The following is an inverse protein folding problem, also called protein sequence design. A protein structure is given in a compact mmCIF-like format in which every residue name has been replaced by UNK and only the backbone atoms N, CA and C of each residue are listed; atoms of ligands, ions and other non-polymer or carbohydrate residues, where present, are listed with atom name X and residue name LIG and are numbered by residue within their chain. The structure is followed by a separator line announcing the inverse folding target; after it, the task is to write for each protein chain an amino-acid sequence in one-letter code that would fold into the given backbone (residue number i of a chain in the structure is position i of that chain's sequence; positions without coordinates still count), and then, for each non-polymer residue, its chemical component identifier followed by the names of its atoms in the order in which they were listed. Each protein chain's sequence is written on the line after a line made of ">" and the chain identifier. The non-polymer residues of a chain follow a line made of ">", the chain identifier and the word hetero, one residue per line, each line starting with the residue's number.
data_IF_898617132928
#
_entry.id   IF_898617132928
#
_cell.length_a   1.000
_cell.length_b   1.000
_cell.length_c   1.000
_cell.angle_alpha   90.00
_cell.angle_beta   90.00
_cell.angle_gamma   90.00
#
_symmetry.space_group_name_H-M   'P 1'
#
loop_
_entity.id
_entity.type
_entity.pdbx_description
1 polymer ?
#
# COMPACT_ATOMS: atom_id res chain seq x y z
N UNK A 1 -23.76 -7.98 -9.27
CA UNK A 1 -22.26 -7.28 -8.66
C UNK A 1 -21.63 -7.31 -9.79
N UNK A 2 -21.31 -5.79 -10.20
CA UNK A 2 -20.22 -6.19 -11.51
C UNK A 2 -19.71 -6.92 -12.09
N UNK A 3 -18.53 -7.03 -10.67
CA UNK A 3 -17.57 -7.82 -10.85
C UNK A 3 -18.00 -9.67 -10.49
N UNK A 4 -19.32 -9.88 -10.31
CA UNK A 4 -19.40 -11.21 -9.64
C UNK A 4 -19.26 -11.82 -8.41
N UNK A 5 -18.99 -10.94 -7.84
CA UNK A 5 -18.31 -11.19 -6.40
C UNK A 5 -19.35 -11.06 -5.05
N UNK A 6 -19.48 -12.22 -4.31
CA UNK A 6 -20.78 -11.75 -3.57
C UNK A 6 -20.17 -11.90 -1.92
N UNK A 7 -20.36 -10.65 -1.14
CA UNK A 7 -19.92 -10.46 0.46
C UNK A 7 -20.75 -11.62 1.31
N UNK A 8 -20.30 -12.68 1.39
CA UNK A 8 -21.09 -13.46 1.78
C UNK A 8 -21.10 -13.59 3.70
N UNK A 9 -20.43 -12.83 4.23
CA UNK A 9 -20.05 -11.95 5.25
C UNK A 9 -19.14 -10.73 5.62
N UNK A 10 -19.66 -10.12 6.57
CA UNK A 10 -19.14 -8.22 6.53
C UNK A 10 -18.89 -8.12 8.27
N UNK A 11 -17.61 -8.42 8.81
CA UNK A 11 -17.51 -7.95 10.04
C UNK A 11 -16.52 -7.28 10.25
N UNK A 12 -16.07 -6.73 11.56
CA UNK A 12 -15.46 -5.66 12.05
C UNK A 12 -15.17 -6.09 13.26
N UNK A 13 -13.94 -5.49 13.66
CA UNK A 13 -13.25 -5.97 14.99
C UNK A 13 -12.65 -4.29 15.23
N UNK A 14 -12.08 -4.56 17.17
CA UNK A 14 -11.36 -3.37 17.75
C UNK A 14 -10.08 -3.48 17.10
N UNK A 15 -9.21 -2.00 16.79
CA UNK A 15 -8.25 -1.82 16.24
C UNK A 15 -7.18 -2.48 17.61
N UNK A 16 -7.68 -2.59 18.51
CA UNK A 16 -7.00 -3.10 19.64
C UNK A 16 -6.84 -4.27 19.83
N UNK A 17 -7.43 -5.28 19.13
CA UNK A 17 -7.90 -6.91 18.88
C UNK A 17 -6.64 -7.60 19.05
N UNK A 18 -6.36 -8.55 20.50
CA UNK A 18 -5.05 -9.04 20.06
C UNK A 18 -5.59 -10.63 19.92
N UNK A 19 -6.89 -10.88 19.59
CA UNK A 19 -7.31 -12.40 18.80
C UNK A 19 -8.37 -11.96 18.23
N UNK A 20 -8.56 -12.53 16.74
CA UNK A 20 -9.38 -12.75 15.94
C UNK A 20 -10.39 -14.03 15.46
N UNK A 21 -10.07 -15.11 16.04
CA UNK A 21 -10.41 -16.08 15.94
C UNK A 21 -11.82 -16.50 15.52
N UNK A 22 -12.84 -15.76 17.13
CA UNK A 22 -14.22 -15.89 17.04
C UNK A 22 -14.18 -15.04 15.86
N UNK A 23 -14.04 -13.72 14.99
CA UNK A 23 -14.41 -13.25 14.25
C UNK A 23 -13.90 -14.15 12.78
N UNK A 24 -12.75 -14.73 12.34
CA UNK A 24 -12.65 -15.74 11.61
C UNK A 24 -13.20 -17.11 11.90
N UNK A 25 -13.75 -17.30 12.76
CA UNK A 25 -14.46 -18.92 12.73
C UNK A 25 -16.25 -18.63 12.30
N UNK A 26 -16.72 -17.47 12.29
CA UNK A 26 -18.00 -16.82 11.10
C UNK A 26 -17.94 -16.94 10.47
N UNK A 27 -16.64 -16.48 9.55
CA UNK A 27 -16.18 -16.17 8.26
C UNK A 27 -16.00 -17.68 7.91
N UNK A 28 -15.44 -18.45 8.21
CA UNK A 28 -15.03 -20.27 7.55
C UNK A 28 -16.34 -21.09 8.17
N UNK A 29 -17.75 -20.33 8.84
CA UNK A 29 -18.97 -21.25 8.83
C UNK A 29 -19.73 -20.25 7.49
N UNK A 30 -19.32 -19.57 6.69
CA UNK A 30 -19.65 -19.35 5.22
C UNK A 30 -18.90 -19.99 4.00
N UNK A 31 -18.15 -20.80 4.13
CA UNK A 31 -17.54 -21.28 3.11
C UNK A 31 -17.25 -20.63 2.15
N UNK A 32 -16.66 -19.44 2.57
CA UNK A 32 -16.04 -18.65 1.85
C UNK A 32 -14.73 -18.93 0.88
N UNK A 33 -14.42 -18.15 -0.28
CA UNK A 33 -13.45 -18.42 -1.30
C UNK A 33 -11.95 -17.56 -1.02
N UNK A 34 -12.37 -16.71 -0.24
CA UNK A 34 -11.27 -15.70 -0.52
C UNK A 34 -11.46 -14.65 0.75
N UNK A 35 -10.74 -14.20 2.35
CA UNK A 35 -10.97 -13.29 2.87
C UNK A 35 -10.62 -11.63 2.48
N UNK A 36 -11.01 -10.76 2.60
CA UNK A 36 -10.45 -9.52 2.56
C UNK A 36 -10.37 -8.92 3.94
N UNK A 37 -9.31 -8.21 4.43
CA UNK A 37 -8.90 -7.73 5.46
C UNK A 37 -8.52 -6.19 5.40
N UNK A 38 -9.17 -5.57 5.32
CA UNK A 38 -9.23 -4.06 4.95
C UNK A 38 -8.94 -3.21 6.34
N UNK A 39 -7.26 -3.46 6.64
CA UNK A 39 -6.89 -2.93 8.12
C UNK A 39 -5.55 -2.11 7.82
N UNK A 40 -4.92 -2.35 9.10
CA UNK A 40 -4.17 -1.71 9.40
C UNK A 40 -3.01 -2.52 10.60
N UNK A 41 -1.80 -2.27 10.86
CA UNK A 41 -1.09 -3.63 11.80
C UNK A 41 -1.95 -2.74 13.63
N UNK A 42 -1.73 -3.54 14.76
CA UNK A 42 -1.59 -4.84 14.50
C UNK A 42 -2.12 -6.02 14.00
N UNK A 43 -3.13 -5.84 13.31
CA UNK A 43 -4.56 -7.21 13.01
C UNK A 43 -4.09 -7.45 11.83
N UNK A 44 -3.05 -6.75 10.79
CA UNK A 44 -2.96 -7.57 9.23
C UNK A 44 -1.94 -8.71 9.78
N UNK A 45 -0.94 -9.06 10.58
CA UNK A 45 -0.51 -9.89 11.26
C UNK A 45 -0.88 -10.54 12.09
N UNK A 46 -2.20 -10.43 12.75
CA UNK A 46 -3.20 -11.53 13.40
C UNK A 46 -3.95 -12.11 12.78
N UNK A 47 -4.50 -11.74 11.91
CA UNK A 47 -5.61 -11.95 10.26
C UNK A 47 -4.60 -13.34 10.20
N UNK A 48 -3.41 -13.35 9.42
CA UNK A 48 -3.23 -14.45 8.56
C UNK A 48 -2.66 -15.84 9.79
N UNK A 49 -2.70 -15.19 11.08
CA UNK A 49 -1.92 -16.30 11.69
C UNK A 49 -3.30 -17.24 12.29
N UNK A 50 -4.05 -16.29 12.86
CA UNK A 50 -5.30 -16.85 13.37
C UNK A 50 -6.20 -17.93 12.02
N UNK A 51 -5.86 -17.43 10.71
CA UNK A 51 -6.55 -17.87 9.64
C UNK A 51 -5.94 -19.23 9.47
N UNK A 52 -4.31 -19.19 9.51
CA UNK A 52 -3.83 -20.37 9.73
C UNK A 52 -3.90 -21.61 11.40
N UNK A 53 -4.28 -21.01 11.78
CA UNK A 53 -4.59 -21.56 13.43
C UNK A 53 -6.28 -22.25 13.26
N UNK A 54 -6.81 -21.78 12.44
CA UNK A 54 -7.89 -22.15 12.13
C UNK A 54 -8.28 -23.57 10.70
N UNK A 55 -6.83 -23.34 10.13
CA UNK A 55 -6.69 -24.11 8.84
C UNK A 55 -7.99 -23.51 7.56
N UNK A 56 -7.69 -22.32 7.38
CA UNK A 56 -8.22 -21.70 6.45
C UNK A 56 -7.49 -21.61 5.58
N UNK A 57 -7.14 -22.58 4.77
CA UNK A 57 -6.28 -22.14 3.25
C UNK A 57 -6.88 -21.52 2.24
N UNK A 58 -7.32 -20.59 2.03
CA UNK A 58 -7.85 -19.81 1.36
C UNK A 58 -7.05 -18.14 0.76
N UNK A 59 -7.31 -17.65 -0.23
CA UNK A 59 -6.52 -16.52 -0.28
C UNK A 59 -6.95 -15.20 0.81
N UNK A 60 -5.93 -14.76 1.28
CA UNK A 60 -6.48 -13.76 1.79
C UNK A 60 -5.95 -12.34 1.16
N UNK A 61 -6.59 -11.29 1.05
CA UNK A 61 -6.50 -9.85 0.23
C UNK A 61 -6.12 -8.89 1.73
N UNK A 62 -4.96 -8.04 1.87
CA UNK A 62 -4.79 -7.16 2.76
C UNK A 62 -5.27 -5.66 1.80
N UNK A 63 -5.20 -5.26 2.78
CA UNK A 63 -4.99 -3.31 2.74
C UNK A 63 -3.41 -3.06 1.81
N UNK A 64 -3.54 -1.75 1.77
CA UNK A 64 -2.15 -1.08 0.82
C UNK A 64 -1.18 -0.78 2.27
N UNK A 65 -2.03 -0.91 3.53
CA UNK A 65 -1.36 -0.43 5.00
C UNK A 65 -0.53 -1.89 5.25
N UNK A 66 -0.27 -2.95 4.01
CA UNK A 66 0.27 -3.97 5.10
C UNK A 66 1.74 -3.89 3.95
N UNK A 67 1.85 -2.57 2.87
CA UNK A 67 3.59 -2.39 2.32
C UNK A 67 4.40 -2.08 3.73
N UNK A 68 4.96 -2.78 4.69
CA UNK A 68 5.82 -2.53 5.62
C UNK A 68 6.81 -3.91 6.04
N UNK A 69 7.58 -4.52 5.35
CA UNK A 69 8.32 -5.56 5.94
C UNK A 69 8.10 -6.05 6.83
N UNK A 70 7.82 -5.19 7.68
CA UNK A 70 7.80 -5.61 9.27
C UNK A 70 6.54 -6.42 9.57
N UNK A 71 5.83 -6.18 8.74
CA UNK A 71 4.28 -7.03 9.31
C UNK A 71 4.15 -8.60 8.45
N UNK A 72 5.11 -8.41 7.55
CA UNK A 72 5.54 -9.70 7.13
C UNK A 72 6.36 -10.56 8.03
N UNK A 73 7.05 -9.95 8.70
CA UNK A 73 8.38 -10.58 9.42
C UNK A 73 7.37 -10.82 11.16
N UNK A 74 6.39 -9.86 11.09
CA UNK A 74 5.56 -9.87 12.08
C UNK A 74 4.48 -11.31 12.43
N UNK A 75 4.08 -11.87 10.78
CA UNK A 75 3.50 -12.60 10.94
C UNK A 75 3.89 -13.61 10.08
N UNK A 76 5.01 -13.76 10.54
CA UNK A 76 5.87 -15.14 9.79
C UNK A 76 5.37 -15.65 8.96
N UNK A 77 5.38 -16.96 8.98
CA UNK A 77 5.42 -17.72 7.78
C UNK A 77 3.75 -17.92 7.40
N UNK A 78 2.71 -17.49 7.90
CA UNK A 78 1.88 -17.23 7.57
C UNK A 78 1.21 -16.16 7.01
N UNK A 79 2.38 -15.27 6.83
CA UNK A 79 2.30 -14.01 5.60
C UNK A 79 2.60 -14.34 4.23
N UNK A 80 2.63 -16.13 4.28
CA UNK A 80 3.28 -16.38 2.64
C UNK A 80 1.75 -16.44 1.80
N UNK A 81 2.21 -15.93 0.86
CA UNK A 81 0.57 -16.13 -0.17
C UNK A 81 -0.30 -15.05 0.20
N UNK A 82 0.06 -14.19 1.23
CA UNK A 82 -0.93 -12.75 1.31
C UNK A 82 -0.61 -11.97 -0.09
N UNK A 83 -1.83 -11.65 -0.51
CA UNK A 83 -2.19 -10.51 -2.08
C UNK A 83 -2.65 -9.13 -1.33
N UNK A 84 -2.16 -8.01 -1.95
CA UNK A 84 -2.19 -6.88 -1.47
C UNK A 84 -2.03 -5.85 -2.67
N UNK A 85 -2.89 -4.94 -2.99
CA UNK A 85 -2.22 -3.73 -3.64
C UNK A 85 -0.71 -2.57 -3.05
N UNK A 86 -0.08 -2.38 -3.71
CA UNK A 86 0.69 -1.14 -2.80
C UNK A 86 1.18 -0.76 -4.11
N UNK A 87 2.05 0.74 -3.85
CA UNK A 87 2.58 1.32 -4.67
C UNK A 87 4.12 0.71 -5.07
N UNK A 88 4.75 0.91 -5.95
CA UNK A 88 6.02 0.02 -6.51
C UNK A 88 6.95 -0.20 -6.18
N UNK A 89 7.27 1.24 -4.89
CA UNK A 89 7.93 1.21 -4.16
C UNK A 89 8.93 -0.16 -3.14
N UNK A 90 8.18 -0.68 -3.04
CA UNK A 90 8.39 -2.04 -2.93
C UNK A 90 9.16 -3.39 -3.35
N UNK A 91 8.84 -2.87 -4.98
CA UNK A 91 9.75 -4.00 -5.76
C UNK A 91 9.99 -2.52 -7.13
N UNK A 92 11.11 -1.90 -6.51
CA UNK A 92 11.31 -0.55 -7.33
C UNK A 92 12.81 -1.26 -8.25
N UNK A 93 13.19 -2.48 -8.13
CA UNK A 93 14.15 -2.74 -8.59
C UNK A 93 14.08 -3.72 -9.51
N UNK A 94 12.33 -4.62 -9.43
CA UNK A 94 12.17 -5.11 -10.63
C UNK A 94 11.24 -4.39 -12.26
N UNK A 95 10.85 -3.18 -11.87
CA UNK A 95 11.13 -2.31 -12.64
C UNK A 95 11.61 -2.15 -14.09
N UNK A 96 10.86 -2.05 -15.35
CA UNK A 96 11.82 -1.73 -16.48
C UNK A 96 12.94 -0.38 -16.44
N UNK A 97 13.65 -0.57 -16.76
CA UNK A 97 14.28 0.95 -17.06
C UNK A 97 13.68 2.08 -17.66
N UNK A 98 12.75 1.53 -18.46
CA UNK A 98 11.48 2.72 -19.35
C UNK A 98 10.45 2.64 -17.95
N UNK A 99 10.35 2.93 -17.10
CA UNK A 99 9.48 2.81 -16.39
C UNK A 99 9.63 4.47 -15.64
N UNK A 100 9.09 5.27 -16.02
CA UNK A 100 8.91 6.58 -15.22
C UNK A 100 9.13 7.12 -14.03
N UNK A 101 8.75 6.03 -13.25
CA UNK A 101 8.94 5.94 -11.48
C UNK A 101 10.31 5.47 -11.37
N UNK A 102 10.86 4.32 -12.07
CA UNK A 102 11.70 4.18 -11.53
C UNK A 102 13.23 4.76 -11.07
N UNK A 103 13.22 6.10 -11.33
CA UNK A 103 14.51 6.59 -11.07
C UNK A 103 14.23 7.15 -9.54
N UNK A 104 12.88 7.15 -9.41
CA UNK A 104 12.70 8.72 -8.27
C UNK A 104 12.43 7.51 -6.96
N UNK A 105 11.88 6.12 -7.28
CA UNK A 105 11.90 4.65 -6.82
C UNK A 105 13.53 4.84 -6.22
N UNK A 106 13.89 3.90 -6.60
CA UNK A 106 15.38 3.93 -6.11
C UNK A 106 16.43 4.77 -5.57
N UNK A 107 16.18 6.01 -6.38
CA UNK A 107 16.63 7.19 -5.84
C UNK A 107 16.26 7.35 -4.04
N UNK A 108 14.41 6.94 -3.83
CA UNK A 108 14.13 7.24 -2.23
C UNK A 108 14.62 6.39 -1.30
N UNK A 109 14.52 5.59 -1.99
CA UNK A 109 14.81 3.93 -1.38
C UNK A 109 16.52 3.78 -1.11
N UNK A 110 17.18 3.87 -1.86
CA UNK A 110 18.97 3.86 -1.47
C UNK A 110 18.86 5.04 -0.59
N UNK A 111 18.11 6.54 -0.83
CA UNK A 111 18.67 7.49 0.47
C UNK A 111 18.18 7.15 1.44
N UNK A 112 16.82 6.75 2.22
CA UNK A 112 16.03 6.41 3.13
C UNK A 112 17.00 5.21 3.66
N UNK A 113 17.07 3.49 3.27
CA UNK A 113 17.81 2.63 3.74
C UNK A 113 19.16 3.32 4.02
N UNK A 114 20.21 4.03 3.27
CA UNK A 114 21.70 4.23 3.71
C UNK A 114 21.14 5.23 4.94
N UNK A 115 20.19 6.12 5.03
CA UNK A 115 20.21 7.02 6.15
C UNK A 115 19.51 6.46 7.76
N UNK A 116 19.18 5.21 7.66
CA UNK A 116 18.46 4.74 8.43
C UNK A 116 18.56 3.07 8.74
N UNK A 117 19.39 2.71 8.26
CA UNK A 117 19.67 1.39 8.28
C UNK A 117 18.39 0.15 8.10
N UNK A 118 17.56 0.57 7.57
CA UNK A 118 16.05 0.06 7.47
C UNK A 118 15.53 -0.35 6.58
N UNK A 119 14.78 -1.52 6.06
CA UNK A 119 14.11 -1.42 4.28
C UNK A 119 13.07 -0.18 4.77
N UNK A 120 13.31 0.54 3.25
CA UNK A 120 12.34 1.41 2.91
C UNK A 120 10.40 0.52 2.92
N UNK A 121 9.75 1.36 3.59
CA UNK A 121 8.42 0.97 3.35
C UNK A 121 7.36 2.18 2.50
N UNK A 122 6.21 2.14 1.86
CA UNK A 122 5.65 2.93 1.15
C UNK A 122 5.36 4.22 1.97
N UNK A 123 5.30 3.99 3.33
CA UNK A 123 4.61 5.05 4.55
C UNK A 123 5.31 6.28 4.55
N UNK A 124 7.13 5.89 4.55
CA UNK A 124 8.05 7.14 4.10
C UNK A 124 7.91 7.68 2.90
N UNK A 125 7.42 7.46 1.81
CA UNK A 125 7.47 7.94 0.38
C UNK A 125 5.88 8.62 0.18
N UNK A 126 5.12 8.58 1.08
CA UNK A 126 3.93 9.29 1.02
C UNK A 126 4.39 10.78 1.73
N UNK A 127 5.15 11.12 3.01
CA UNK A 127 6.09 12.24 3.87
C UNK A 127 6.80 12.56 2.52
N UNK A 128 7.48 11.98 1.59
CA UNK A 128 8.38 12.41 0.67
C UNK A 128 7.73 12.93 -0.47
N UNK A 129 6.76 12.61 -1.20
CA UNK A 129 5.82 13.05 -1.77
C UNK A 129 5.22 13.49 -2.15
N UNK A 130 4.57 14.19 -0.51
CA UNK A 130 4.29 15.76 -0.03
C UNK A 130 4.72 16.76 -0.12
N UNK A 131 6.16 16.41 0.23
CA UNK A 131 7.39 17.48 0.31
C UNK A 131 7.20 17.58 -1.11
N UNK A 132 8.14 16.95 -2.18
CA UNK A 132 8.53 16.69 -3.31
C UNK A 132 7.25 17.41 -4.33
N UNK A 133 5.84 17.12 -4.29
CA UNK A 133 4.97 17.85 -4.57
C UNK A 133 4.75 19.67 -4.19
N UNK A 134 4.81 20.11 -3.31
CA UNK A 134 5.12 21.00 -2.85
C UNK A 134 6.08 22.48 -3.04
N UNK A 135 7.48 21.26 -3.13
CA UNK A 135 8.43 22.30 -3.70
C UNK A 135 8.41 22.26 -5.46
N UNK A 136 7.90 21.13 -5.92
CA UNK A 136 7.78 21.42 -7.47
C UNK A 136 7.13 22.26 -7.88
N UNK A 137 5.71 22.19 -6.77
CA UNK A 137 4.81 23.64 -7.11
C UNK A 137 5.17 24.71 -6.85
N UNK A 138 6.43 25.00 -5.70
CA UNK A 138 6.80 26.52 -5.57
C UNK A 138 7.92 27.03 -6.67
N UNK A 139 8.66 26.03 -7.42
CA UNK A 139 9.03 26.67 -8.19
C UNK A 139 8.51 27.28 -9.67
N UNK A 140 7.20 26.91 -9.56
CA UNK A 140 6.45 27.23 -10.54
C UNK A 140 5.36 28.09 -10.92
N UNK A 141 5.15 28.56 -9.07
CA UNK A 141 4.09 30.02 -8.54
C UNK A 141 4.54 30.96 -8.61
N UNK A 142 3.56 31.54 -9.05
CA UNK A 142 3.83 32.94 -9.08
C UNK A 142 4.46 33.68 -7.96
N UNK A 143 4.11 33.51 -6.67
CA UNK A 143 4.91 33.40 -5.60
C UNK A 143 4.90 32.95 -4.21
N UNK A 144 5.24 32.39 -3.25
CA UNK A 144 4.84 31.55 -2.33
C UNK A 144 3.62 31.86 -1.34
N UNK A 145 2.63 32.88 -2.01
CA UNK A 145 1.73 32.96 -1.56
C UNK A 145 0.61 31.78 -1.19
N UNK A 146 0.09 31.29 0.08
CA UNK A 146 -1.02 30.19 -0.04
C UNK A 146 -1.79 29.81 -1.27
N UNK A 147 -2.20 31.19 -1.86
CA UNK A 147 -3.18 30.49 -2.77
C UNK A 147 -2.61 30.56 -4.28
N UNK A 148 -1.54 30.99 -4.39
CA UNK A 148 -0.55 31.23 -5.41
C UNK A 148 -0.07 29.33 -5.59
N UNK A 149 0.41 28.74 -3.93
CA UNK A 149 1.34 27.56 -3.84
C UNK A 149 0.02 26.25 -4.22
N UNK A 150 -1.25 26.92 -3.73
CA UNK A 150 -2.64 25.90 -3.85
C UNK A 150 -2.85 25.81 -5.63
N UNK A 151 -2.66 26.70 -6.29
CA UNK A 151 -2.91 26.25 -7.84
C UNK A 151 -1.92 26.27 -8.57
N UNK A 152 -0.84 26.20 -7.96
CA UNK A 152 0.34 25.68 -8.64
C UNK A 152 0.08 24.25 -8.14
N UNK A 153 -0.14 23.87 -7.17
CA UNK A 153 -0.30 22.51 -6.83
C UNK A 153 -1.41 21.59 -7.91
N UNK A 154 -2.65 22.13 -7.65
CA UNK A 154 -4.08 22.08 -8.47
C UNK A 154 -3.73 21.81 -10.01
N UNK A 155 -2.34 22.08 -10.67
CA UNK A 155 -2.03 22.35 -12.18
C UNK A 155 -1.03 21.67 -12.23
N UNK A 156 -0.69 20.67 -11.38
CA UNK A 156 0.47 19.95 -11.37
C UNK A 156 0.57 18.39 -11.96
N UNK A 157 1.04 18.25 -13.03
CA UNK A 157 0.67 17.33 -13.74
C UNK A 157 2.07 16.55 -14.34
N UNK A 158 2.17 15.03 -14.97
CA UNK A 158 3.08 14.50 -14.95
C UNK A 158 4.25 14.09 -14.25
N UNK A 159 4.03 14.61 -12.34
CA UNK A 159 4.92 14.42 -11.75
C UNK A 159 5.41 12.99 -10.90
N UNK A 160 6.39 12.66 -11.46
CA UNK A 160 6.94 11.09 -10.83
C UNK A 160 7.07 11.28 -9.08
N UNK A 161 6.09 11.09 -8.03
CA UNK A 161 6.32 10.26 -7.18
C UNK A 161 6.43 9.08 -6.66
N UNK A 162 6.81 8.38 -5.78
CA UNK A 162 6.69 7.19 -4.92
C UNK A 162 5.62 6.46 -5.12
N UNK A 163 4.60 7.33 -4.68
CA UNK A 163 3.23 6.68 -4.81
C UNK A 163 2.33 6.68 -6.00
N UNK A 164 3.14 7.24 -7.12
CA UNK A 164 2.94 6.81 -8.54
C UNK A 164 2.90 8.06 -9.60
N UNK A 165 2.44 8.43 -10.45
CA UNK A 165 2.84 9.67 -11.75
C UNK A 165 1.38 10.58 -10.89
N UNK A 166 1.78 11.59 -10.15
CA UNK A 166 0.85 12.52 -10.75
C UNK A 166 0.23 13.70 -11.25
N UNK A 167 -1.26 13.43 -11.13
CA UNK A 167 -1.98 14.43 -11.96
C UNK A 167 -2.98 15.31 -11.50
N UNK A 168 -2.46 16.29 -11.16
CA UNK A 168 -3.74 17.04 -9.86
C UNK A 168 -4.81 17.62 -11.47
N UNK A 169 -5.84 17.75 -10.50
CA UNK A 169 -6.98 19.01 -11.13
C UNK A 169 -7.94 19.71 -10.46
N UNK A 170 -8.93 20.86 -10.49
CA UNK A 170 -9.54 20.84 -10.14
C UNK A 170 -10.54 20.02 -9.47
N UNK A 171 -11.20 18.97 -10.13
CA UNK A 171 -11.40 17.54 -9.81
C UNK A 171 -11.47 17.15 -9.09
N UNK A 172 -9.92 16.40 -9.35
CA UNK A 172 -9.37 15.27 -8.52
C UNK A 172 -7.98 16.23 -7.96
N UNK A 173 -8.06 16.25 -6.56
CA UNK A 173 -6.82 16.24 -5.28
C UNK A 173 -6.14 15.03 -4.73
N UNK A 174 -6.46 14.07 -5.54
CA UNK A 174 -5.52 12.84 -5.41
C UNK A 174 -4.77 12.71 -6.15
N UNK A 175 -4.82 12.87 -7.37
CA UNK A 175 -3.79 13.12 -8.62
C UNK A 175 -3.65 11.83 -9.07
N UNK A 176 -3.55 10.73 -8.04
CA UNK A 176 -3.30 9.44 -8.71
C UNK A 176 -4.43 8.06 -9.51
N UNK A 177 -4.25 7.70 -10.08
CA UNK A 177 -5.12 6.20 -11.06
C UNK A 177 -4.86 5.37 -10.34
N UNK A 178 -5.54 4.17 -11.05
CA UNK A 178 -5.82 2.90 -10.35
C UNK A 178 -3.87 2.15 -11.13
N UNK A 179 -3.78 2.77 -11.91
CA UNK A 179 -2.56 2.14 -12.28
C UNK A 179 -1.27 2.90 -11.17
N UNK A 180 -1.66 3.27 -10.30
CA UNK A 180 -0.58 3.74 -9.31
C UNK A 180 -0.50 2.73 -8.25
N UNK A 181 -0.91 2.09 -8.14
CA UNK A 181 -0.72 0.77 -7.72
C UNK A 181 -0.52 -0.68 -8.02
N UNK A 182 0.26 -1.22 -7.94
CA UNK A 182 0.46 -3.23 -8.42
C UNK A 182 0.17 -3.90 -7.34
N UNK A 183 -0.26 -5.43 -7.87
CA UNK A 183 -0.88 -6.45 -7.42
C UNK A 183 0.54 -7.25 -6.64
N UNK A 184 0.73 -7.08 -5.50
CA UNK A 184 1.77 -7.57 -4.04
C UNK A 184 1.77 -9.06 -3.70
N UNK A 185 2.77 -9.84 -3.71
CA UNK A 185 2.28 -10.81 -2.39
C UNK A 185 3.53 -11.23 -1.94
N UNK A 186 3.41 -11.99 -1.08
CA UNK A 186 4.97 -12.77 0.37
C UNK A 186 5.02 -13.95 -0.85
N UNK A 187 6.38 -13.64 -1.06
CA UNK A 187 7.09 -14.80 -1.61
C UNK A 187 8.58 -15.85 -0.46
N UNK A 188 8.47 -16.23 0.40
CA UNK A 188 9.57 -16.60 1.05
C UNK A 188 9.92 -15.62 2.15
N UNK A 189 8.81 -14.45 2.73
CA UNK A 189 9.20 -13.48 4.04
C UNK A 189 9.52 -12.41 3.14
N UNK A 190 9.41 -12.24 1.71
CA UNK A 190 9.74 -11.22 1.04
C UNK A 190 8.54 -10.77 -0.21
N UNK A 191 8.61 -9.60 -0.34
CA UNK A 191 7.58 -8.89 -1.46
C UNK A 191 7.99 -9.31 -2.90
N UNK A 192 6.66 -9.39 -3.55
CA UNK A 192 7.06 -9.22 -4.55
C UNK A 192 5.71 -9.63 -5.76
N UNK A 193 5.87 -9.15 -6.69
CA UNK A 193 4.91 -8.96 -8.14
C UNK A 193 4.03 -9.96 -7.49
N UNK A 194 2.70 -10.35 -7.31
CA UNK A 194 1.40 -11.00 -7.07
C UNK A 194 1.57 -12.16 -8.69
#
# INVERSE_FOLDING_TARGET
>A
PQYGIEIALAETYDRAATDLTAVLTKIKAQDVQAVVNWSIVPAQAIVPKNMKQLGMDIPLFQSHGFGNIQYVIAAGEAANGIIFPAGRLLVAEELPDSNPQKATLVAYKDAYESRYDEPASTFGGHAYDALSIIVEAAKNADSLSREDLRNAIEGLTGFPGTGGIFNFSPEDHNGLGMDSLTILTVKNGAFALY
#
